data_IF_076536282691
#
_entry.id   IF_076536282691
#
_cell.length_a   1.000
_cell.length_b   1.000
_cell.length_c   1.000
_cell.angle_alpha   90.00
_cell.angle_beta   90.00
_cell.angle_gamma   90.00
#
_symmetry.space_group_name_H-M   'P 1'
#
loop_
_entity.id
_entity.type
_entity.pdbx_description
1 polymer ?
#
# COMPACT_ATOMS: atom_id res chain seq x y z
N UNK A 1 8.54 17.99 -5.59
CA UNK A 1 9.72 17.60 -5.26
C UNK A 1 10.69 18.15 -6.14
N UNK A 2 11.83 18.37 -5.63
CA UNK A 2 13.07 18.97 -6.35
C UNK A 2 13.97 17.62 -6.89
N UNK A 3 13.72 17.51 -8.08
CA UNK A 3 14.86 16.60 -8.42
C UNK A 3 16.00 16.67 -8.54
N UNK A 4 17.14 15.87 -8.11
CA UNK A 4 18.39 16.37 -8.04
C UNK A 4 19.08 16.20 -9.26
N UNK A 5 19.11 17.39 -10.26
CA UNK A 5 19.41 17.59 -11.78
C UNK A 5 21.10 17.39 -11.48
N UNK A 6 21.78 16.79 -12.11
CA UNK A 6 23.26 16.84 -12.52
C UNK A 6 23.43 17.91 -13.54
N UNK A 7 24.05 19.00 -12.42
CA UNK A 7 24.57 19.91 -13.71
C UNK A 7 25.66 19.97 -14.82
N UNK A 8 25.31 19.90 -15.60
CA UNK A 8 26.41 20.06 -17.18
C UNK A 8 27.10 21.30 -16.97
N UNK A 9 28.12 21.64 -17.09
CA UNK A 9 29.21 22.55 -17.59
C UNK A 9 28.08 23.77 -18.31
N UNK A 10 28.17 24.86 -18.06
CA UNK A 10 27.90 25.64 -19.02
C UNK A 10 29.03 26.49 -19.33
N UNK A 11 28.83 26.55 -21.03
CA UNK A 11 30.32 28.35 -21.32
C UNK A 11 29.75 29.24 -21.13
N UNK A 12 30.12 29.77 -19.57
CA UNK A 12 29.95 31.09 -19.39
C UNK A 12 31.33 31.50 -18.37
N UNK A 13 31.81 32.68 -18.45
CA UNK A 13 32.85 33.45 -17.95
C UNK A 13 32.55 33.06 -16.63
N UNK A 14 31.47 32.87 -16.00
CA UNK A 14 31.50 32.69 -14.73
C UNK A 14 30.82 30.90 -14.21
N UNK A 15 31.90 29.80 -15.12
CA UNK A 15 31.63 28.65 -14.81
C UNK A 15 31.96 27.92 -13.90
N UNK A 16 33.22 28.16 -13.45
CA UNK A 16 33.73 28.31 -12.48
C UNK A 16 33.75 28.47 -11.37
N UNK A 17 32.95 29.94 -11.06
CA UNK A 17 32.21 30.59 -9.98
C UNK A 17 30.82 30.68 -9.76
N UNK A 18 30.15 29.77 -9.88
CA UNK A 18 28.37 29.16 -10.28
C UNK A 18 27.90 30.26 -8.87
N UNK A 19 28.31 30.69 -7.81
CA UNK A 19 27.96 31.35 -6.37
C UNK A 19 28.23 33.21 -7.05
N UNK A 20 28.47 33.38 -8.39
CA UNK A 20 28.63 34.58 -8.58
C UNK A 20 27.42 35.18 -9.74
N UNK A 21 26.68 34.05 -10.14
CA UNK A 21 25.86 33.85 -11.20
C UNK A 21 24.27 34.23 -10.42
N UNK A 22 23.72 35.57 -11.16
CA UNK A 22 22.27 35.44 -10.64
C UNK A 22 21.40 34.35 -10.68
N UNK A 23 20.77 34.29 -9.69
CA UNK A 23 19.42 33.48 -9.52
C UNK A 23 18.93 32.95 -10.70
N UNK A 24 18.33 34.19 -11.41
CA UNK A 24 17.43 34.45 -12.74
C UNK A 24 18.47 33.50 -14.06
N UNK A 25 19.60 33.55 -13.73
CA UNK A 25 20.56 33.16 -14.94
C UNK A 25 21.17 31.29 -14.80
N UNK A 26 20.74 31.05 -13.67
CA UNK A 26 21.59 29.71 -13.26
C UNK A 26 20.32 28.90 -14.18
N UNK A 27 21.08 27.95 -15.24
CA UNK A 27 19.90 27.33 -16.20
C UNK A 27 19.32 26.29 -15.57
N UNK A 28 17.96 26.48 -15.76
CA UNK A 28 17.08 25.59 -15.92
C UNK A 28 17.86 24.12 -16.19
N UNK A 29 18.25 23.40 -15.19
CA UNK A 29 19.00 21.99 -15.87
C UNK A 29 17.50 21.11 -16.03
N UNK A 30 17.61 20.77 -17.64
CA UNK A 30 16.75 19.62 -17.88
C UNK A 30 17.31 18.68 -17.20
N UNK A 31 16.20 17.64 -16.63
CA UNK A 31 16.27 15.99 -16.52
C UNK A 31 16.73 15.56 -17.21
N UNK A 32 17.92 15.11 -16.89
CA UNK A 32 19.22 14.37 -17.93
C UNK A 32 18.20 13.32 -18.56
N UNK A 33 18.58 12.74 -19.71
CA UNK A 33 17.63 12.17 -20.22
C UNK A 33 18.31 10.50 -19.61
N UNK A 34 17.18 10.10 -19.08
CA UNK A 34 17.37 8.79 -17.67
C UNK A 34 17.27 7.85 -18.88
N UNK A 35 17.97 7.04 -19.65
CA UNK A 35 18.22 6.15 -20.26
C UNK A 35 17.87 5.07 -19.14
N UNK A 36 15.94 4.16 -19.13
CA UNK A 36 15.45 3.44 -18.79
C UNK A 36 15.76 1.83 -19.82
N UNK A 37 16.13 1.17 -19.11
CA UNK A 37 15.72 -0.56 -19.89
C UNK A 37 14.50 -0.13 -20.60
N UNK A 38 14.22 -0.69 -21.86
CA UNK A 38 13.13 -0.85 -22.56
C UNK A 38 11.99 -1.72 -21.98
N UNK A 39 12.22 -2.81 -21.30
CA UNK A 39 11.67 -4.04 -20.53
C UNK A 39 11.88 -3.70 -19.24
N UNK A 40 11.04 -3.96 -18.38
CA UNK A 40 11.19 -3.64 -16.71
C UNK A 40 9.79 -4.57 -16.28
N UNK A 41 10.74 -5.67 -15.80
CA UNK A 41 9.45 -6.71 -14.85
C UNK A 41 9.38 -6.33 -13.70
N UNK A 42 8.03 -6.30 -13.28
CA UNK A 42 7.30 -6.14 -12.42
C UNK A 42 6.32 -7.07 -11.74
N UNK A 43 6.84 -8.05 -10.42
CA UNK A 43 5.92 -8.94 -9.87
C UNK A 43 5.37 -8.82 -8.63
N UNK A 44 3.83 -8.32 -8.91
CA UNK A 44 3.10 -7.95 -7.73
C UNK A 44 2.72 -9.43 -7.01
N UNK A 45 3.15 -9.25 -5.73
CA UNK A 45 2.73 -10.57 -4.94
C UNK A 45 2.58 -9.80 -3.49
N UNK A 46 3.02 -10.09 -1.88
CA UNK A 46 2.80 -9.27 -1.09
C UNK A 46 3.43 -7.87 -0.98
N UNK A 47 3.98 -7.43 -1.93
CA UNK A 47 4.10 -5.96 -2.50
C UNK A 47 4.62 -6.44 -3.97
N UNK A 48 4.91 -4.87 -4.54
CA UNK A 48 5.25 -4.66 -5.63
C UNK A 48 6.99 -4.62 -6.35
N UNK A 49 7.17 -5.67 -6.89
CA UNK A 49 8.60 -5.96 -6.96
C UNK A 49 8.88 -5.69 -8.20
N UNK A 50 9.87 -4.64 -8.14
CA UNK A 50 10.72 -4.08 -9.58
C UNK A 50 11.50 -4.52 -9.78
N UNK A 51 11.76 -5.02 -10.90
CA UNK A 51 13.45 -5.27 -11.49
C UNK A 51 14.19 -4.20 -11.34
N UNK A 52 15.63 -3.80 -10.49
CA UNK A 52 16.23 -2.70 -10.57
C UNK A 52 17.34 -3.20 -11.35
N UNK A 53 17.85 -4.03 -12.27
CA UNK A 53 19.01 -4.17 -12.98
C UNK A 53 18.84 -3.01 -14.14
N UNK A 54 19.74 -2.42 -14.31
CA UNK A 54 20.40 -1.36 -14.91
C UNK A 54 19.13 -0.31 -15.26
N UNK A 55 18.21 0.01 -14.05
CA UNK A 55 17.91 1.03 -13.92
C UNK A 55 19.04 2.04 -13.41
N UNK A 56 18.53 3.16 -13.52
CA UNK A 56 19.76 4.28 -13.31
C UNK A 56 19.13 5.05 -11.49
N UNK A 57 20.27 5.25 -10.81
CA UNK A 57 19.78 5.40 -9.41
C UNK A 57 18.98 7.21 -9.35
N UNK A 58 18.72 7.90 -10.58
CA UNK A 58 17.98 8.83 -10.53
C UNK A 58 16.29 8.03 -10.30
N UNK A 59 16.32 6.95 -11.06
CA UNK A 59 15.02 6.36 -11.32
C UNK A 59 14.45 5.36 -9.85
N UNK A 60 15.75 5.21 -9.51
CA UNK A 60 15.25 3.84 -8.24
C UNK A 60 15.48 4.92 -7.23
N UNK A 61 15.41 6.20 -7.29
CA UNK A 61 15.15 7.54 -5.87
C UNK A 61 13.25 7.96 -6.20
N UNK A 62 13.14 8.00 -7.60
CA UNK A 62 12.13 8.33 -8.09
C UNK A 62 10.87 7.30 -7.24
N UNK A 63 10.99 6.10 -7.73
CA UNK A 63 10.30 4.64 -7.21
C UNK A 63 9.96 4.96 -5.94
N UNK A 64 11.40 5.29 -5.01
CA UNK A 64 11.34 5.00 -3.71
C UNK A 64 10.73 6.26 -3.10
N UNK A 65 10.69 7.34 -3.55
CA UNK A 65 9.85 8.42 -2.99
C UNK A 65 8.19 8.23 -3.42
N UNK A 66 7.52 7.14 -4.22
CA UNK A 66 6.18 6.69 -4.49
C UNK A 66 5.93 6.26 -3.50
N UNK A 67 6.90 5.52 -2.48
CA UNK A 67 6.36 5.14 -0.97
C UNK A 67 7.04 5.70 0.21
N UNK A 68 7.32 7.20 -0.22
CA UNK A 68 7.72 7.70 0.64
C UNK A 68 6.59 9.32 1.11
N UNK A 69 6.68 9.50 2.47
CA UNK A 69 5.72 10.32 3.41
C UNK A 69 6.79 11.04 3.74
N UNK A 70 5.90 12.44 4.41
CA UNK A 70 6.04 13.18 5.72
C UNK A 70 6.01 12.79 6.96
N UNK A 71 6.92 12.94 7.88
CA UNK A 71 6.28 12.10 9.20
C UNK A 71 5.52 13.47 10.10
N UNK A 72 4.25 13.18 10.20
CA UNK A 72 3.34 13.74 10.86
C UNK A 72 3.85 13.91 12.27
N UNK A 73 4.87 12.95 12.80
CA UNK A 73 5.21 13.05 14.07
C UNK A 73 6.41 14.07 14.56
N UNK A 74 6.99 14.00 13.37
CA UNK A 74 8.34 14.68 13.28
C UNK A 74 7.79 16.08 13.35
N UNK A 75 6.87 16.64 12.20
CA UNK A 75 6.23 17.85 12.53
C UNK A 75 5.23 18.37 13.13
N UNK A 76 4.46 17.55 14.01
CA UNK A 76 3.93 17.81 15.29
C UNK A 76 5.30 18.25 16.34
N UNK A 77 5.75 17.32 16.33
CA UNK A 77 7.18 17.46 17.76
C UNK A 77 7.58 19.00 16.92
N UNK A 78 8.34 19.22 15.69
CA UNK A 78 8.55 20.52 15.80
C UNK A 78 7.70 21.69 16.16
N UNK A 79 6.66 21.51 15.82
CA UNK A 79 5.82 22.69 15.76
C UNK A 79 5.19 23.10 17.34
N UNK A 80 5.07 22.26 18.20
CA UNK A 80 5.09 21.88 19.39
C UNK A 80 6.61 22.61 20.02
N UNK A 81 7.14 22.24 19.66
CA UNK A 81 8.83 22.97 19.89
C UNK A 81 9.61 21.84 20.86
N UNK A 82 8.87 20.16 20.45
CA UNK A 82 9.22 19.38 21.23
C UNK A 82 10.83 18.34 20.47
N UNK A 83 11.65 18.21 21.24
CA UNK A 83 12.28 17.24 20.60
C UNK A 83 12.46 15.89 19.32
N UNK A 84 12.89 16.44 18.23
CA UNK A 84 12.97 15.27 17.37
C UNK A 84 13.70 14.54 16.73
N UNK A 85 14.59 14.08 18.01
CA UNK A 85 15.69 12.88 17.82
C UNK A 85 14.77 11.79 17.84
N UNK A 86 15.42 11.04 16.83
CA UNK A 86 14.45 9.44 16.39
C UNK A 86 13.78 9.65 15.49
N UNK A 87 12.96 10.91 15.39
CA UNK A 87 12.22 10.90 14.25
C UNK A 87 12.33 11.24 13.38
N UNK A 88 12.59 10.54 12.01
CA UNK A 88 12.71 11.11 10.87
C UNK A 88 11.85 12.25 10.18
N UNK A 89 12.61 12.99 9.55
CA UNK A 89 11.25 13.60 8.34
C UNK A 89 10.18 13.16 7.68
N UNK A 90 10.74 12.14 7.05
CA UNK A 90 10.41 10.82 5.59
C UNK A 90 10.54 9.96 5.94
N UNK A 91 9.29 9.55 6.31
CA UNK A 91 8.92 7.76 6.19
C UNK A 91 9.07 7.55 5.12
N UNK A 92 9.85 6.26 4.73
CA UNK A 92 10.00 5.31 3.68
C UNK A 92 9.30 4.00 3.62
N UNK A 93 8.49 3.81 2.69
CA UNK A 93 7.77 2.28 3.42
C UNK A 93 8.60 1.24 1.73
N UNK A 94 9.27 1.85 1.46
CA UNK A 94 10.13 1.21 0.20
C UNK A 94 11.09 0.56 0.72
N UNK A 95 11.90 -0.85 0.52
CA UNK A 95 12.42 -1.91 0.47
C UNK A 95 13.11 -1.80 -1.04
N UNK A 96 14.71 -1.91 -0.13
CA UNK A 96 15.98 -2.16 -1.70
C UNK A 96 16.50 -3.49 -1.22
N UNK A 97 16.07 -4.19 -2.26
CA UNK A 97 16.79 -5.58 -2.17
C UNK A 97 18.09 -5.66 -3.33
N UNK A 98 18.80 -6.55 -3.22
CA UNK A 98 20.29 -6.85 -4.51
C UNK A 98 19.70 -6.87 -6.26
N UNK A 99 18.18 -6.98 -6.09
CA UNK A 99 18.13 -7.15 -7.63
C UNK A 99 16.57 -6.17 -7.69
N UNK A 100 16.00 -6.33 -6.74
CA UNK A 100 14.62 -5.55 -6.82
C UNK A 100 14.26 -4.09 -5.68
N UNK A 101 13.51 -3.22 -6.46
CA UNK A 101 12.46 -2.73 -5.15
C UNK A 101 11.63 -2.92 -4.93
N UNK A 102 10.91 -3.29 -3.54
CA UNK A 102 9.64 -3.80 -2.89
C UNK A 102 9.39 -2.57 -3.01
N UNK A 103 8.13 -2.22 -2.98
CA UNK A 103 7.11 -1.36 -2.91
C UNK A 103 5.53 -2.16 -2.44
N UNK A 104 4.86 -1.11 -1.29
CA UNK A 104 3.39 -1.03 -1.26
C UNK A 104 2.60 -1.26 -2.18
N UNK A 105 1.85 -2.30 -2.10
CA UNK A 105 0.80 -2.91 -2.96
C UNK A 105 -0.06 -1.80 -3.84
N UNK A 106 -0.26 -0.89 -3.08
CA UNK A 106 -1.36 1.13 -3.31
C UNK A 106 -0.25 1.18 -4.25
N UNK A 107 1.14 1.13 -4.42
CA UNK A 107 1.86 2.06 -4.85
C UNK A 107 1.85 1.42 -6.46
N UNK A 108 1.44 0.71 -7.15
CA UNK A 108 1.66 0.00 -8.38
C UNK A 108 1.29 0.75 -9.21
N UNK A 109 0.11 1.42 -9.67
CA UNK A 109 -0.26 2.14 -11.18
C UNK A 109 0.35 3.24 -11.13
N UNK A 110 1.30 4.24 -9.89
CA UNK A 110 1.76 5.60 -10.07
C UNK A 110 3.07 5.03 -10.41
N UNK A 111 3.99 3.65 -9.82
CA UNK A 111 5.27 3.19 -10.00
C UNK A 111 5.53 2.41 -11.73
N UNK A 112 4.28 1.97 -11.91
CA UNK A 112 3.76 1.97 -13.76
C UNK A 112 3.83 3.02 -14.45
N UNK A 113 3.27 4.23 -13.82
CA UNK A 113 3.58 5.46 -14.45
C UNK A 113 4.51 6.22 -14.51
N UNK A 114 5.23 6.27 -14.01
CA UNK A 114 6.50 6.79 -13.74
C UNK A 114 7.58 5.75 -14.61
N UNK A 115 7.33 4.71 -15.02
CA UNK A 115 8.03 3.56 -15.61
C UNK A 115 7.89 4.01 -16.97
N UNK A 116 6.48 3.90 -17.53
CA UNK A 116 6.25 4.42 -18.79
C UNK A 116 6.17 5.53 -19.26
N UNK A 117 6.18 6.64 -18.68
CA UNK A 117 6.97 7.77 -18.86
C UNK A 117 8.24 8.13 -19.08
N UNK A 118 9.09 7.08 -18.44
CA UNK A 118 10.60 7.13 -19.69
C UNK A 118 10.94 6.14 -20.46
N UNK A 119 9.53 5.97 -20.78
CA UNK A 119 9.46 4.94 -22.01
C UNK A 119 9.59 2.94 -21.59
N UNK A 120 9.83 3.18 -20.84
CA UNK A 120 9.91 1.67 -20.43
C UNK A 120 8.00 0.78 -20.74
N UNK A 121 8.47 -0.50 -20.87
CA UNK A 121 7.37 -1.13 -21.05
C UNK A 121 7.69 -2.11 -19.90
N UNK A 122 6.33 -2.28 -18.95
CA UNK A 122 6.18 -3.10 -18.07
C UNK A 122 5.84 -4.77 -18.26
N UNK A 123 6.19 -5.69 -18.26
CA UNK A 123 6.31 -7.04 -18.25
C UNK A 123 5.93 -7.23 -16.12
N UNK A 124 4.00 -7.20 -16.51
CA UNK A 124 4.09 -7.70 -15.04
C UNK A 124 3.87 -9.09 -14.81
N UNK A 125 4.49 -9.90 -13.73
CA UNK A 125 4.15 -10.81 -13.47
C UNK A 125 3.33 -10.87 -12.01
N UNK A 126 1.92 -11.76 -12.11
CA UNK A 126 1.12 -11.92 -11.09
C UNK A 126 1.48 -12.84 -9.84
N UNK A 127 1.44 -12.89 -9.11
CA UNK A 127 2.08 -13.76 -7.90
C UNK A 127 1.07 -13.65 -7.08
N UNK A 128 -0.06 -13.00 -7.00
CA UNK A 128 -1.41 -12.45 -5.96
C UNK A 128 -2.17 -13.98 -5.52
N UNK A 129 -1.79 -14.40 -4.52
CA UNK A 129 -2.81 -15.12 -3.80
C UNK A 129 -4.82 -14.77 -4.59
N UNK A 130 -5.51 -15.20 -4.92
CA UNK A 130 -6.79 -15.61 -5.50
C UNK A 130 -7.79 -15.40 -3.94
N UNK A 131 -7.21 -16.21 -3.37
CA UNK A 131 -7.82 -17.13 -2.35
C UNK A 131 -8.83 -18.01 -2.79
N UNK A 132 -9.50 -18.66 -1.97
CA UNK A 132 -10.22 -19.76 -2.13
C UNK A 132 -11.93 -19.42 -1.88
N UNK A 133 -13.12 -19.83 -3.04
CA UNK A 133 -13.83 -19.19 -3.33
C UNK A 133 -14.83 -19.61 -2.08
N UNK A 134 -15.78 -18.76 -1.36
CA UNK A 134 -16.49 -18.90 -0.46
C UNK A 134 -17.90 -19.83 -0.80
N UNK A 135 -18.23 -20.49 0.22
CA UNK A 135 -19.99 -21.05 -0.46
C UNK A 135 -20.45 -20.36 -0.51
N UNK A 136 -21.20 -20.76 -1.77
CA UNK A 136 -22.37 -20.14 -2.10
C UNK A 136 -23.30 -19.88 -1.47
N UNK A 137 -23.12 -20.08 -0.53
CA UNK A 137 -24.76 -19.72 0.82
C UNK A 137 -24.04 -18.32 1.68
N UNK A 138 -22.75 -18.24 1.57
CA UNK A 138 -22.87 -16.98 1.95
C UNK A 138 -23.04 -15.76 1.09
N UNK A 139 -23.70 -15.13 1.73
CA UNK A 139 -24.34 -13.75 0.52
C UNK A 139 -24.60 -12.63 1.72
N UNK A 140 -24.60 -11.25 1.11
CA UNK A 140 -24.63 -10.26 1.96
C UNK A 140 -26.17 -9.98 1.88
N UNK A 141 -26.76 -9.81 3.53
CA UNK A 141 -28.33 -9.62 4.13
C UNK A 141 -28.65 -8.24 3.87
N UNK A 142 -27.48 -7.16 4.08
CA UNK A 142 -28.14 -5.95 4.44
C UNK A 142 -28.50 -5.15 3.19
N UNK A 143 -28.76 -4.01 3.29
CA UNK A 143 -29.15 -2.87 2.10
C UNK A 143 -28.23 -1.51 2.21
N UNK A 144 -27.50 -1.28 1.46
CA UNK A 144 -26.29 -0.64 1.47
C UNK A 144 -27.45 1.07 1.44
N UNK A 145 -26.78 1.79 2.46
CA UNK A 145 -27.27 3.23 2.17
C UNK A 145 -26.80 3.77 1.02
N UNK A 146 -27.02 5.03 -0.02
CA UNK A 146 -26.71 5.94 -0.79
C UNK A 146 -25.48 5.95 -0.86
N UNK A 147 -24.52 6.06 0.47
CA UNK A 147 -23.57 6.50 0.23
C UNK A 147 -22.62 5.43 0.89
N UNK A 148 -23.14 4.32 1.24
CA UNK A 148 -22.98 3.06 1.42
C UNK A 148 -22.17 2.66 -0.21
N UNK A 149 -23.08 2.40 -0.66
CA UNK A 149 -23.28 1.92 -2.34
C UNK A 149 -22.35 2.68 -2.84
N UNK A 150 -22.47 4.18 -3.18
CA UNK A 150 -20.72 4.91 -3.74
C UNK A 150 -19.56 4.51 -3.13
N UNK A 151 -19.57 4.82 -2.09
CA UNK A 151 -18.20 3.60 -0.99
C UNK A 151 -18.26 2.56 -1.59
N UNK A 152 -18.89 1.41 -1.64
CA UNK A 152 -18.80 0.14 -2.24
C UNK A 152 -18.25 0.07 -3.47
N UNK A 153 -19.51 0.57 -4.30
CA UNK A 153 -18.94 0.75 -6.02
C UNK A 153 -17.76 1.28 -6.01
N UNK A 154 -17.01 2.57 -5.52
CA UNK A 154 -15.49 2.93 -5.60
C UNK A 154 -14.31 2.14 -5.36
N UNK A 155 -14.79 0.85 -4.15
CA UNK A 155 -13.88 0.18 -3.41
C UNK A 155 -13.89 -1.18 -4.38
N UNK A 156 -14.87 -1.57 -5.21
CA UNK A 156 -14.90 -2.87 -6.26
C UNK A 156 -14.05 -2.38 -7.06
N UNK A 157 -14.17 -0.82 -7.96
CA UNK A 157 -13.52 -1.16 -9.12
C UNK A 157 -11.88 -1.22 -8.92
N UNK A 158 -11.64 -1.38 -7.73
CA UNK A 158 -9.67 -1.56 -7.54
C UNK A 158 -9.69 -2.58 -6.49
N UNK A 159 -8.59 -3.15 -6.99
CA UNK A 159 -8.08 -4.33 -6.00
C UNK A 159 -7.77 -3.65 -4.58
N UNK A 160 -7.18 -2.32 -4.54
CA UNK A 160 -6.58 -2.05 -3.03
C UNK A 160 -7.10 -0.72 -3.15
N UNK A 161 -7.76 -0.06 -1.90
CA UNK A 161 -8.60 0.99 -1.49
C UNK A 161 -8.32 1.70 0.09
N UNK A 162 -8.99 2.37 0.32
CA UNK A 162 -8.79 3.04 1.51
C UNK A 162 -10.44 3.57 1.95
N UNK A 163 -11.42 2.95 2.62
CA UNK A 163 -11.83 3.74 3.06
C UNK A 163 -11.89 4.91 4.27
N UNK A 164 -12.24 5.85 4.13
CA UNK A 164 -12.02 7.25 4.75
C UNK A 164 -13.29 7.59 5.29
N UNK A 165 -14.07 7.36 5.84
CA UNK A 165 -15.86 7.30 7.09
C UNK A 165 -15.27 7.74 8.30
N UNK A 166 -16.58 8.49 8.93
CA UNK A 166 -16.60 9.10 10.14
C UNK A 166 -16.94 7.76 10.70
N UNK A 167 -17.51 8.33 12.11
CA UNK A 167 -17.40 7.47 13.24
C UNK A 167 -19.32 6.81 12.91
N UNK A 168 -19.58 5.85 12.91
CA UNK A 168 -21.11 5.76 12.67
C UNK A 168 -21.47 5.37 11.07
N UNK A 169 -20.37 5.59 10.41
CA UNK A 169 -21.00 5.52 8.43
C UNK A 169 -21.32 4.06 8.63
N UNK A 170 -20.70 2.80 9.17
CA UNK A 170 -21.36 1.67 8.88
C UNK A 170 -20.34 1.25 7.60
N UNK A 171 -18.28 0.95 8.13
CA UNK A 171 -18.01 0.76 7.68
C UNK A 171 -17.77 -0.84 7.36
N UNK A 172 -18.27 -1.10 8.50
CA UNK A 172 -18.27 -2.83 8.79
C UNK A 172 -19.52 -3.37 7.87
N UNK A 173 -20.07 -2.83 7.62
CA UNK A 173 -21.51 -3.14 6.33
C UNK A 173 -20.89 -3.02 5.19
N UNK A 174 -20.04 -2.07 4.56
CA UNK A 174 -19.90 -2.14 2.94
C UNK A 174 -18.76 -3.64 3.68
N UNK A 175 -17.57 -3.55 4.47
CA UNK A 175 -16.97 -4.23 4.23
C UNK A 175 -17.31 -5.51 3.99
N UNK A 176 -18.93 -6.22 4.64
CA UNK A 176 -19.38 -7.35 4.73
C UNK A 176 -19.64 -7.41 3.29
N UNK A 177 -20.45 -6.40 2.90
CA UNK A 177 -21.35 -6.47 1.35
C UNK A 177 -20.19 -6.59 0.19
N UNK A 178 -18.33 -6.27 0.55
CA UNK A 178 -17.62 -6.40 -0.44
C UNK A 178 -17.04 -7.84 0.12
N UNK A 179 -17.40 -8.59 0.86
CA UNK A 179 -16.73 -9.95 1.54
C UNK A 179 -17.77 -11.02 0.25
N UNK A 180 -19.26 -10.73 0.75
CA UNK A 180 -20.37 -11.24 -0.09
C UNK A 180 -19.95 -11.04 -1.56
N UNK A 181 -19.33 -10.12 -2.21
CA UNK A 181 -19.47 -9.57 -3.63
C UNK A 181 -17.93 -10.36 -4.52
N UNK A 182 -17.16 -10.55 -3.33
CA UNK A 182 -16.00 -10.74 -4.15
C UNK A 182 -15.79 -12.29 -4.20
N UNK A 183 -16.50 -13.03 -2.83
CA UNK A 183 -16.70 -14.31 -2.82
C UNK A 183 -15.59 -15.26 -2.52
N UNK A 184 -14.38 -14.50 -1.97
CA UNK A 184 -13.29 -15.05 -1.85
C UNK A 184 -13.61 -15.42 0.15
N UNK A 185 -12.50 -15.97 0.15
CA UNK A 185 -12.23 -16.38 1.83
C UNK A 185 -11.37 -14.82 2.38
N UNK A 186 -11.58 -15.04 3.80
CA UNK A 186 -11.09 -13.33 4.05
C UNK A 186 -10.62 -13.49 5.26
N UNK A 187 -9.21 -12.29 5.28
CA UNK A 187 -8.78 -12.39 6.89
C UNK A 187 -8.84 -11.28 7.09
N UNK A 188 -10.29 -10.73 8.19
CA UNK A 188 -9.89 -9.15 8.98
C UNK A 188 -9.25 -9.11 10.04
N UNK A 189 -8.20 -8.10 9.45
CA UNK A 189 -7.51 -7.66 10.32
C UNK A 189 -7.86 -6.66 11.59
N UNK A 190 -7.55 -6.82 12.55
CA UNK A 190 -7.90 -5.66 14.19
C UNK A 190 -6.63 -5.47 14.81
N UNK A 191 -6.93 -4.71 15.74
CA UNK A 191 -5.93 -4.35 16.47
C UNK A 191 -6.02 -4.28 18.31
N UNK A 192 -7.43 -4.71 18.42
CA UNK A 192 -7.98 -4.86 19.93
C UNK A 192 -9.19 -5.63 19.79
N UNK A 193 -9.06 -6.19 21.23
CA UNK A 193 -10.21 -7.46 21.24
C UNK A 193 -11.70 -6.95 21.18
N UNK A 194 -11.80 -5.58 21.50
CA UNK A 194 -12.85 -5.73 21.29
C UNK A 194 -13.97 -5.84 19.68
N UNK A 195 -13.00 -4.99 19.03
CA UNK A 195 -12.98 -5.01 17.18
C UNK A 195 -13.34 -6.14 16.84
N UNK A 196 -12.31 -7.19 17.75
CA UNK A 196 -12.46 -8.67 17.29
C UNK A 196 -13.62 -9.40 17.40
N UNK A 197 -14.06 -9.31 18.52
CA UNK A 197 -15.80 -9.86 18.78
C UNK A 197 -16.88 -8.83 18.14
N UNK A 198 -16.47 -7.30 18.00
CA UNK A 198 -17.49 -6.85 17.18
C UNK A 198 -17.79 -7.42 16.07
N UNK A 199 -16.39 -7.36 15.42
CA UNK A 199 -16.39 -8.04 13.72
C UNK A 199 -17.18 -9.49 13.63
N UNK A 200 -17.18 -9.76 14.23
CA UNK A 200 -17.48 -11.74 14.50
C UNK A 200 -18.92 -11.23 14.39
N UNK A 201 -19.65 -10.39 15.87
CA UNK A 201 -21.21 -10.43 15.61
C UNK A 201 -21.77 -9.57 14.34
N UNK A 202 -20.74 -9.08 13.60
CA UNK A 202 -21.23 -7.91 12.70
C UNK A 202 -21.38 -9.01 11.68
N UNK A 203 -19.94 -9.93 11.05
CA UNK A 203 -20.44 -10.91 10.16
C UNK A 203 -21.27 -11.34 10.32
N UNK A 204 -21.57 -12.71 11.16
CA UNK A 204 -22.83 -13.02 11.36
C UNK A 204 -24.54 -12.33 10.97
N UNK A 205 -24.16 -11.32 11.35
CA UNK A 205 -25.66 -10.35 11.29
C UNK A 205 -26.23 -9.54 9.80
N UNK A 206 -24.86 -9.81 9.41
CA UNK A 206 -24.94 -8.82 7.79
C UNK A 206 -24.37 -10.15 6.89
N UNK A 207 -24.14 -11.41 6.68
CA UNK A 207 -23.97 -12.29 6.07
C UNK A 207 -24.63 -13.78 6.24
N UNK A 208 -25.16 -14.54 5.25
CA UNK A 208 -26.23 -15.54 5.36
C UNK A 208 -24.77 -16.36 5.24
N UNK A 209 -24.17 -17.01 6.81
CA UNK A 209 -23.19 -17.46 6.57
C UNK A 209 -23.07 -18.71 8.03
N UNK A 210 -23.01 -20.01 8.04
CA UNK A 210 -23.06 -21.12 8.92
C UNK A 210 -21.66 -20.15 10.31
N UNK A 211 -22.38 -19.91 11.65
CA UNK A 211 -21.28 -19.13 12.33
C UNK A 211 -19.91 -20.59 12.37
N UNK A 212 -20.17 -21.41 12.18
CA UNK A 212 -19.07 -22.11 11.88
C UNK A 212 -17.39 -21.97 10.93
N UNK A 213 -18.05 -21.09 10.10
CA UNK A 213 -17.16 -20.75 8.81
C UNK A 213 -17.01 -19.21 9.42
N UNK A 214 -16.97 -18.96 10.61
CA UNK A 214 -16.37 -17.72 10.91
C UNK A 214 -15.25 -17.61 12.07
N UNK A 215 -14.56 -17.93 11.77
CA UNK A 215 -13.26 -17.96 12.62
C UNK A 215 -12.60 -17.17 13.56
N UNK A 216 -11.51 -17.32 14.56
CA UNK A 216 -11.51 -15.78 15.49
C UNK A 216 -10.06 -16.12 16.06
N UNK A 217 -8.68 -14.97 15.32
CA UNK A 217 -7.50 -15.48 15.89
C UNK A 217 -6.80 -14.02 16.98
N UNK A 218 -6.83 -14.61 18.39
CA UNK A 218 -6.49 -13.82 19.17
C UNK A 218 -7.11 -13.49 20.52
N UNK A 219 -6.72 -13.02 21.62
CA UNK A 219 -7.73 -13.03 22.53
C UNK A 219 -7.73 -14.15 23.67
N UNK A 220 -6.30 -15.09 23.46
CA UNK A 220 -6.68 -16.59 23.86
C UNK A 220 -7.49 -17.97 22.61
N UNK A 221 -7.97 -17.13 21.79
CA UNK A 221 -8.72 -18.28 21.17
C UNK A 221 -7.51 -18.05 19.74
N UNK A 222 -7.27 -19.33 19.11
CA UNK A 222 -7.04 -19.58 17.52
C UNK A 222 -7.91 -21.22 17.10
N UNK A 223 -8.85 -20.52 16.45
CA UNK A 223 -9.78 -21.37 15.62
C UNK A 223 -10.09 -20.59 14.63
N UNK A 224 -8.65 -20.56 13.51
CA UNK A 224 -8.82 -20.26 11.85
C UNK A 224 -9.53 -21.18 11.48
N UNK A 225 -10.94 -20.78 10.51
CA UNK A 225 -11.58 -21.76 9.76
C UNK A 225 -10.99 -21.71 8.08
N UNK A 226 -10.35 -21.05 7.71
CA UNK A 226 -9.65 -20.56 6.15
C UNK A 226 -10.67 -20.35 5.46
N UNK A 227 -12.10 -19.89 5.91
CA UNK A 227 -13.35 -19.45 5.47
C UNK A 227 -13.21 -17.52 5.50
N UNK A 228 -14.14 -17.55 6.67
CA UNK A 228 -13.79 -15.71 6.86
C UNK A 228 -13.08 -15.78 8.42
N UNK A 229 -12.38 -15.29 8.88
CA UNK A 229 -11.51 -15.04 9.79
C UNK A 229 -11.50 -13.92 10.27
N UNK A 230 -11.43 -13.35 11.63
CA UNK A 230 -11.00 -12.34 12.25
C UNK A 230 -9.75 -12.20 12.80
N UNK A 231 -9.00 -11.42 12.69
CA UNK A 231 -7.74 -11.43 13.89
C UNK A 231 -6.66 -10.53 14.40
N UNK A 232 -6.47 -10.29 15.50
CA UNK A 232 -5.38 -9.43 16.16
C UNK A 232 -4.48 -9.67 15.41
N UNK A 233 -3.68 -8.48 14.90
CA UNK A 233 -2.47 -8.32 14.25
C UNK A 233 -1.50 -8.94 15.12
N UNK A 234 -1.54 -8.53 15.96
CA UNK A 234 -0.24 -8.75 17.38
C UNK A 234 -0.41 -10.15 17.39
N UNK A 235 -1.15 -11.00 17.16
CA UNK A 235 -1.63 -12.48 17.40
C UNK A 235 -1.01 -13.39 15.95
N UNK A 236 -0.85 -12.14 14.87
CA UNK A 236 -0.37 -13.22 13.67
C UNK A 236 1.48 -13.11 13.65
N UNK A 237 1.58 -12.18 14.73
CA UNK A 237 3.29 -11.44 14.71
C UNK A 237 4.06 -12.55 15.43
N UNK A 238 5.42 -13.18 15.60
CA UNK A 238 5.83 -14.01 16.27
C UNK A 238 7.62 -13.51 16.17
N UNK A 239 8.10 -13.11 17.06
CA UNK A 239 9.77 -12.86 16.66
C UNK A 239 9.63 -11.80 15.90
N UNK A 240 8.63 -11.25 14.78
CA UNK A 240 9.41 -10.07 13.85
C UNK A 240 9.00 -11.03 12.60
N UNK A 241 8.09 -12.52 12.65
CA UNK A 241 7.72 -13.22 11.65
C UNK A 241 6.31 -13.22 11.46
N UNK A 242 5.64 -13.27 10.39
CA UNK A 242 4.31 -12.94 10.10
C UNK A 242 3.63 -14.42 9.81
N UNK A 243 2.18 -15.33 10.54
CA UNK A 243 1.91 -16.35 10.78
C UNK A 243 1.62 -16.85 9.12
N UNK A 244 2.13 -17.79 8.46
CA UNK A 244 2.11 -18.45 7.30
C UNK A 244 0.55 -18.28 6.92
N UNK A 245 -0.36 -18.24 7.66
CA UNK A 245 -1.74 -18.28 7.35
C UNK A 245 -2.63 -17.16 6.95
N UNK A 246 -2.10 -16.17 6.91
CA UNK A 246 -1.62 -15.03 6.25
C UNK A 246 -1.95 -14.84 4.41
N UNK A 247 -1.39 -16.09 4.09
CA UNK A 247 -1.18 -15.93 2.62
C UNK A 247 -2.38 -16.83 1.83
N UNK A 248 -2.92 -17.71 2.79
CA UNK A 248 -4.32 -18.34 2.35
C UNK A 248 -5.51 -18.05 2.36
N UNK A 249 -5.55 -16.68 2.32
CA UNK A 249 -6.46 -15.77 2.19
C UNK A 249 -5.96 -14.47 0.78
N UNK A 250 -7.25 -14.62 -0.34
CA UNK A 250 -7.49 -13.57 -1.31
C UNK A 250 -8.06 -12.21 -0.84
#
# INVERSE_FOLDING_TARGET
>A
GQVLAVRMPVDDENADEPWKMSPSRRPKVKPADVVVPPNIKVTVADQVYIDRTGLPSAMIAQLVRVAAFQNPEFYRAQAMRLPTFGKPRVVSCAELHPRHIALPRGCFDEAVEILAEHGAKVELDDHRSEGTPLPDTVQFLGKLRPQQQRAFEALTAHDTGVLAATTAFGKTVVASALIGHRARNTLVLVHRRELLDQWVERLKSFLQIDVKLIGAIGGGKRKPTGVIDVALIQSLVRNGEVDDIVADYG
#
